data_IF_723656690617
#
_entry.id   IF_723656690617
#
_cell.length_a   1.000
_cell.length_b   1.000
_cell.length_c   1.000
_cell.angle_alpha   90.00
_cell.angle_beta   90.00
_cell.angle_gamma   90.00
#
_symmetry.space_group_name_H-M   'P 1'
#
loop_
_entity.id
_entity.type
_entity.pdbx_description
1 polymer ?
#
# COMPACT_ATOMS: atom_id res chain seq x y z
N UNK A 1 -26.28 9.20 9.58
CA UNK A 1 -26.09 7.57 9.49
C UNK A 1 -25.13 7.37 10.49
N UNK A 2 -25.28 5.86 10.94
CA UNK A 2 -23.98 5.27 12.24
C UNK A 2 -22.74 5.27 11.41
N UNK A 3 -21.93 5.28 12.34
CA UNK A 3 -20.62 5.40 12.58
C UNK A 3 -20.52 3.91 11.38
N UNK A 4 -19.82 3.69 10.64
CA UNK A 4 -19.50 2.22 9.60
C UNK A 4 -19.01 1.30 10.63
N UNK A 5 -18.77 -0.34 10.79
CA UNK A 5 -18.04 -1.29 11.38
C UNK A 5 -17.54 -1.44 10.07
N UNK A 6 -16.18 -2.01 10.29
CA UNK A 6 -15.44 -2.84 9.37
C UNK A 6 -14.43 -3.96 10.34
N UNK A 7 -13.95 -5.04 9.03
CA UNK A 7 -13.40 -6.13 9.48
C UNK A 7 -12.28 -5.76 8.69
N UNK A 8 -11.26 -6.37 9.73
CA UNK A 8 -9.81 -6.34 9.88
C UNK A 8 -9.07 -7.28 10.02
N UNK A 9 -8.70 -8.19 8.76
CA UNK A 9 -7.73 -9.27 9.29
C UNK A 9 -6.35 -8.97 9.31
N UNK A 10 -6.41 -9.93 10.61
CA UNK A 10 -5.07 -9.58 11.26
C UNK A 10 -3.94 -10.82 11.30
N UNK A 11 -4.15 -11.76 11.50
CA UNK A 11 -3.16 -13.25 11.35
C UNK A 11 -4.02 -14.51 10.94
N UNK A 12 -3.65 -15.34 10.49
CA UNK A 12 -3.90 -16.36 10.12
C UNK A 12 -2.71 -17.85 10.00
N UNK A 13 -3.76 -18.71 10.93
CA UNK A 13 -2.39 -20.02 10.93
C UNK A 13 -3.31 -21.12 11.66
N UNK A 14 -2.94 -22.18 11.88
CA UNK A 14 -3.81 -23.17 12.11
C UNK A 14 -4.00 -23.45 13.82
N UNK A 15 -3.73 -22.47 14.60
CA UNK A 15 -3.76 -22.63 15.67
C UNK A 15 -3.40 -20.67 16.28
N UNK A 16 -4.64 -20.14 16.60
CA UNK A 16 -4.84 -18.71 17.36
C UNK A 16 -4.51 -18.57 18.86
N UNK A 17 -3.67 -17.41 19.12
CA UNK A 17 -3.63 -18.03 20.73
C UNK A 17 -4.16 -16.11 21.03
N UNK A 18 -5.30 -16.06 22.06
CA UNK A 18 -5.49 -14.90 22.43
C UNK A 18 -6.38 -14.16 23.51
N UNK A 19 -6.00 -13.15 24.12
CA UNK A 19 -6.08 -12.81 25.79
C UNK A 19 -7.72 -11.98 25.39
N UNK A 20 -8.06 -12.07 26.79
CA UNK A 20 -9.44 -11.20 26.98
C UNK A 20 -9.26 -10.89 28.62
N UNK A 21 -8.44 -9.30 28.77
CA UNK A 21 -8.09 -8.74 30.39
C UNK A 21 -9.16 -8.83 31.25
N UNK A 22 -10.82 -8.47 30.05
CA UNK A 22 -11.70 -8.45 30.43
C UNK A 22 -12.63 -9.62 30.01
N UNK A 23 -14.01 -9.80 30.48
CA UNK A 23 -14.89 -10.42 30.13
C UNK A 23 -15.36 -10.30 28.69
N UNK A 24 -15.29 -10.77 27.61
CA UNK A 24 -16.02 -11.01 26.21
C UNK A 24 -17.16 -12.22 26.20
N UNK A 25 -18.45 -12.33 25.41
CA UNK A 25 -19.12 -12.83 24.85
C UNK A 25 -18.92 -13.27 23.61
N UNK A 26 -19.54 -14.72 23.70
CA UNK A 26 -19.05 -15.77 22.02
C UNK A 26 -20.23 -15.51 21.89
N UNK A 27 -20.35 -15.65 20.33
CA UNK A 27 -21.32 -15.87 19.60
C UNK A 27 -22.36 -17.05 20.02
N UNK A 28 -21.90 -17.98 21.15
CA UNK A 28 -23.15 -18.90 22.19
C UNK A 28 -23.35 -18.56 23.18
N UNK A 29 -23.40 -17.27 23.68
CA UNK A 29 -23.51 -16.79 24.83
C UNK A 29 -22.27 -16.93 26.20
N UNK A 30 -21.57 -17.89 25.57
CA UNK A 30 -20.21 -17.89 27.02
C UNK A 30 -19.55 -16.87 27.44
N UNK A 31 -19.47 -16.94 28.59
CA UNK A 31 -18.37 -15.50 29.02
C UNK A 31 -17.29 -16.22 28.81
N UNK A 32 -15.77 -15.42 28.62
CA UNK A 32 -14.78 -15.78 28.42
C UNK A 32 -13.82 -14.47 28.98
N UNK A 33 -12.68 -15.12 29.74
CA UNK A 33 -11.66 -14.36 30.22
C UNK A 33 -10.20 -14.85 30.20
N UNK A 34 -9.43 -14.14 30.16
CA UNK A 34 -8.29 -14.62 30.05
C UNK A 34 -7.56 -15.14 29.12
N UNK A 35 -6.24 -15.76 29.08
CA UNK A 35 -5.83 -16.63 27.66
C UNK A 35 -6.96 -17.57 26.98
N UNK A 36 -6.91 -17.82 25.43
CA UNK A 36 -8.05 -18.96 25.07
C UNK A 36 -6.86 -18.96 23.93
N UNK A 37 -7.20 -20.15 23.30
CA UNK A 37 -7.33 -21.14 21.84
C UNK A 37 -7.83 -21.77 21.25
N UNK A 38 -7.99 -20.96 19.66
CA UNK A 38 -8.60 -21.59 18.97
C UNK A 38 -7.75 -22.77 18.06
N UNK A 39 -7.92 -23.91 17.51
CA UNK A 39 -7.52 -24.50 16.91
C UNK A 39 -8.11 -25.28 15.62
N UNK A 40 -7.63 -25.01 14.60
CA UNK A 40 -8.88 -25.51 13.00
C UNK A 40 -8.05 -26.83 12.87
N UNK A 41 -9.06 -27.99 13.19
CA UNK A 41 -9.30 -29.27 12.37
C UNK A 41 -10.46 -29.40 11.42
N UNK A 42 -10.11 -30.25 10.90
CA UNK A 42 -11.20 -31.25 10.05
C UNK A 42 -12.18 -29.93 9.47
N UNK A 43 -11.83 -28.76 9.06
CA UNK A 43 -12.91 -27.53 8.48
C UNK A 43 -13.72 -26.70 9.52
N UNK A 44 -13.23 -27.19 10.65
CA UNK A 44 -14.00 -26.35 12.14
C UNK A 44 -12.69 -25.49 13.17
N UNK A 45 -13.49 -24.88 13.88
CA UNK A 45 -12.78 -23.91 14.76
C UNK A 45 -13.37 -24.91 16.40
N UNK A 46 -12.47 -25.27 16.61
CA UNK A 46 -12.12 -26.24 17.62
C UNK A 46 -11.95 -24.93 18.99
N UNK A 47 -12.73 -24.90 19.90
CA UNK A 47 -12.57 -23.85 21.14
C UNK A 47 -13.47 -24.41 22.25
N UNK A 48 -12.85 -23.80 23.28
CA UNK A 48 -13.34 -25.17 24.49
C UNK A 48 -14.05 -26.07 24.50
N UNK A 49 -13.99 -27.13 24.01
CA UNK A 49 -14.19 -28.47 23.45
C UNK A 49 -15.18 -28.69 22.56
N UNK A 50 -16.06 -27.64 21.98
CA UNK A 50 -16.80 -27.53 21.10
C UNK A 50 -16.43 -27.12 19.54
N UNK A 51 -16.82 -27.18 18.68
CA UNK A 51 -16.88 -26.88 17.39
C UNK A 51 -17.60 -25.51 16.66
N UNK A 52 -17.04 -24.72 16.08
CA UNK A 52 -17.72 -23.87 15.60
C UNK A 52 -17.03 -23.95 13.71
N UNK A 53 -18.40 -22.90 13.35
CA UNK A 53 -17.86 -22.97 11.43
C UNK A 53 -17.74 -21.35 11.91
N UNK A 54 -17.91 -20.67 12.50
CA UNK A 54 -17.50 -19.07 12.67
C UNK A 54 -17.32 -18.97 14.32
N UNK A 55 -16.77 -18.16 14.87
CA UNK A 55 -16.89 -17.58 16.16
C UNK A 55 -16.54 -16.02 16.47
N UNK A 56 -17.21 -15.51 17.10
CA UNK A 56 -17.44 -13.86 17.46
C UNK A 56 -17.32 -13.75 19.21
N UNK A 57 -16.60 -12.61 19.17
CA UNK A 57 -16.60 -12.36 20.42
C UNK A 57 -16.89 -10.71 20.47
N UNK A 58 -18.01 -9.98 21.77
CA UNK A 58 -17.69 -9.41 21.93
C UNK A 58 -17.67 -8.54 23.39
N UNK A 59 -16.93 -7.50 23.73
CA UNK A 59 -16.76 -6.92 25.02
C UNK A 59 -17.79 -6.84 25.76
N UNK A 60 -18.18 -7.47 26.61
CA UNK A 60 -19.15 -7.18 28.25
C UNK A 60 -19.74 -5.70 28.19
N UNK A 61 -18.78 -4.88 28.44
CA UNK A 61 -18.89 -3.63 28.68
C UNK A 61 -17.50 -3.03 28.28
N UNK A 62 -17.95 -1.25 28.01
CA UNK A 62 -17.08 -0.43 28.19
C UNK A 62 -16.02 0.17 26.99
N UNK A 63 -15.79 1.09 26.22
CA UNK A 63 -15.01 1.58 25.66
C UNK A 63 -13.40 1.57 25.52
N UNK A 64 -12.95 0.91 26.46
CA UNK A 64 -11.49 0.49 26.94
C UNK A 64 -11.70 -0.58 26.50
N UNK A 65 -12.58 -1.48 26.46
CA UNK A 65 -12.27 -3.21 26.20
C UNK A 65 -11.27 -3.23 25.09
N UNK A 66 -10.59 -4.09 25.24
CA UNK A 66 -9.31 -4.95 24.27
C UNK A 66 -9.27 -6.08 24.58
N UNK A 67 -9.00 -6.98 23.56
CA UNK A 67 -8.33 -7.97 23.19
C UNK A 67 -6.69 -8.30 22.92
N UNK A 68 -6.02 -9.03 23.00
CA UNK A 68 -4.77 -9.21 22.69
C UNK A 68 -4.66 -10.69 21.65
N UNK A 69 -3.89 -10.51 20.45
CA UNK A 69 -3.66 -11.67 19.76
C UNK A 69 -2.05 -11.70 20.04
N UNK A 70 -1.65 -12.59 20.19
CA UNK A 70 -0.09 -13.37 19.87
C UNK A 70 0.40 -13.96 18.82
N UNK A 71 1.52 -13.36 18.74
CA UNK A 71 2.23 -13.94 16.92
C UNK A 71 1.62 -12.79 15.72
N UNK A 72 1.26 -12.52 16.37
CA UNK A 72 1.38 -11.29 14.81
C UNK A 72 2.24 -11.02 13.99
N UNK A 73 2.23 -11.50 13.03
CA UNK A 73 3.45 -11.02 12.17
C UNK A 73 3.39 -9.69 11.46
N UNK A 74 4.48 -8.72 11.67
CA UNK A 74 4.59 -7.22 11.22
C UNK A 74 5.20 -7.15 10.03
N UNK A 75 5.67 -6.54 8.93
CA UNK A 75 6.44 -5.97 8.17
C UNK A 75 7.23 -7.21 7.36
N UNK A 76 5.85 -8.02 6.89
CA UNK A 76 5.59 -9.18 6.02
C UNK A 76 6.44 -9.15 4.85
N UNK A 77 7.70 -9.85 4.82
CA UNK A 77 8.37 -9.81 3.18
C UNK A 77 9.55 -8.82 3.66
N UNK A 78 9.87 -7.98 4.58
CA UNK A 78 10.58 -7.08 4.55
C UNK A 78 12.04 -7.21 5.78
N UNK A 79 12.51 -6.74 5.20
CA UNK A 79 13.68 -7.46 6.50
C UNK A 79 13.95 -7.28 7.55
N UNK A 80 12.38 -6.22 8.33
CA UNK A 80 12.52 -5.99 9.77
C UNK A 80 11.06 -7.00 10.20
N UNK A 81 10.57 -8.15 9.14
CA UNK A 81 9.82 -8.98 9.54
C UNK A 81 10.09 -9.71 11.22
N UNK A 82 9.02 -9.32 12.05
CA UNK A 82 9.07 -10.31 13.16
C UNK A 82 7.39 -10.38 14.13
N UNK A 83 7.27 -11.01 14.48
CA UNK A 83 6.28 -11.36 15.50
C UNK A 83 6.00 -10.15 17.01
N UNK A 84 5.19 -10.20 17.23
CA UNK A 84 4.61 -9.60 18.34
C UNK A 84 2.89 -9.75 18.99
N UNK A 85 2.81 -9.50 20.11
CA UNK A 85 1.50 -9.22 20.40
C UNK A 85 1.20 -7.73 20.27
N UNK A 86 -0.16 -8.08 20.14
CA UNK A 86 -1.05 -6.74 19.48
C UNK A 86 -2.24 -6.52 20.25
N UNK A 87 -2.55 -5.63 20.60
CA UNK A 87 -3.89 -5.24 21.28
C UNK A 87 -5.21 -4.31 20.24
N UNK A 88 -6.04 -4.89 20.13
CA UNK A 88 -6.94 -4.45 19.36
C UNK A 88 -8.44 -4.26 20.31
N UNK A 89 -9.13 -3.19 20.11
CA UNK A 89 -10.83 -2.35 20.56
C UNK A 89 -11.74 -3.19 19.30
N UNK A 90 -12.84 -3.11 20.42
CA UNK A 90 -14.21 -3.71 19.30
C UNK A 90 -13.93 -5.37 19.53
N UNK A 91 -14.22 -6.04 18.85
CA UNK A 91 -14.62 -7.09 18.82
C UNK A 91 -14.09 -8.39 18.17
N UNK A 92 -13.56 -9.37 18.36
CA UNK A 92 -12.97 -10.68 17.74
C UNK A 92 -14.07 -11.68 16.76
N UNK A 93 -13.59 -11.78 15.77
CA UNK A 93 -13.75 -12.87 14.56
C UNK A 93 -12.71 -13.45 14.15
N UNK A 94 -13.26 -15.29 14.53
CA UNK A 94 -12.42 -16.34 13.88
C UNK A 94 -13.05 -16.69 12.57
N UNK A 95 -12.80 -17.23 11.74
CA UNK A 95 -13.35 -17.84 10.57
C UNK A 95 -11.72 -19.12 10.13
N UNK A 96 -12.87 -19.77 9.63
CA UNK A 96 -12.36 -21.06 8.30
C UNK A 96 -11.83 -20.70 6.93
N UNK A 97 -10.24 -20.41 6.78
CA UNK A 97 -9.84 -20.10 5.63
C UNK A 97 -9.21 -21.14 4.92
N UNK A 98 -9.69 -21.65 3.92
CA UNK A 98 -8.74 -23.25 3.71
C UNK A 98 -8.68 -23.75 4.50
N UNK A 99 -7.33 -24.30 4.81
CA UNK A 99 -6.87 -25.12 6.03
C UNK A 99 -6.51 -24.33 7.44
N UNK A 100 -6.61 -23.53 7.16
CA UNK A 100 -6.39 -22.65 8.46
C UNK A 100 -7.74 -21.55 8.87
N UNK A 101 -7.33 -21.15 10.35
CA UNK A 101 -7.68 -20.13 10.91
C UNK A 101 -7.86 -18.79 10.49
N UNK A 102 -8.26 -17.58 10.41
CA UNK A 102 -8.07 -16.31 10.37
C UNK A 102 -8.80 -15.52 11.57
N UNK A 103 -8.30 -14.51 12.14
CA UNK A 103 -8.30 -13.95 12.85
C UNK A 103 -8.56 -12.59 12.90
N UNK A 104 -9.80 -11.79 12.84
CA UNK A 104 -10.34 -10.85 11.99
C UNK A 104 -11.13 -9.62 12.89
N UNK A 105 -10.74 -8.52 13.51
CA UNK A 105 -10.61 -7.27 14.32
C UNK A 105 -12.30 -6.24 13.26
N UNK A 106 -13.49 -6.91 14.01
CA UNK A 106 -14.37 -5.89 13.79
C UNK A 106 -14.55 -4.70 14.41
N UNK A 107 -14.26 -3.54 14.34
CA UNK A 107 -13.96 -2.06 14.60
C UNK A 107 -14.47 -1.27 13.92
N UNK A 108 -14.87 0.11 14.69
CA UNK A 108 -15.43 1.11 14.16
C UNK A 108 -14.56 1.60 13.01
N UNK A 109 -14.98 2.51 11.83
CA UNK A 109 -13.98 2.82 10.91
C UNK A 109 -12.97 4.16 11.72
N UNK A 110 -13.97 5.07 12.48
CA UNK A 110 -13.35 6.05 13.35
C UNK A 110 -12.01 5.21 13.78
N UNK A 111 -12.16 4.79 14.79
CA UNK A 111 -10.87 3.71 15.53
C UNK A 111 -10.12 3.18 14.68
N UNK A 112 -10.20 2.48 14.06
CA UNK A 112 -9.56 2.21 12.68
C UNK A 112 -8.72 3.06 11.84
N UNK A 113 -9.20 4.46 12.17
CA UNK A 113 -8.60 5.44 11.54
C UNK A 113 -7.21 5.96 12.41
N UNK A 114 -7.90 6.04 13.69
CA UNK A 114 -6.51 6.44 14.98
C UNK A 114 -5.48 5.26 14.85
N UNK A 115 -5.69 4.26 14.50
CA UNK A 115 -4.70 2.82 14.44
C UNK A 115 -3.82 3.20 13.66
N UNK A 116 -4.59 3.55 11.72
CA UNK A 116 -3.54 3.71 10.98
C UNK A 116 -2.95 5.29 10.70
N UNK A 117 -3.38 6.32 10.84
CA UNK A 117 -2.86 7.18 11.10
C UNK A 117 -1.38 7.12 12.39
N UNK A 118 -1.52 6.95 13.17
CA UNK A 118 -0.53 6.36 14.72
C UNK A 118 0.32 5.35 13.73
N UNK A 119 0.33 4.39 13.12
CA UNK A 119 0.89 3.32 12.48
C UNK A 119 1.94 3.67 11.25
N UNK A 120 1.13 5.03 10.34
CA UNK A 120 1.94 5.63 9.39
C UNK A 120 2.41 6.81 9.02
N UNK A 121 2.32 7.84 10.62
CA UNK A 121 2.58 8.99 10.92
C UNK A 121 3.17 8.79 12.23
N UNK A 122 4.63 9.82 12.15
CA UNK A 122 5.53 9.64 13.63
C UNK A 122 4.25 10.50 14.53
N UNK A 123 4.09 10.70 15.70
CA UNK A 123 3.69 11.58 17.25
C UNK A 123 4.43 12.76 16.94
N UNK A 124 5.12 13.26 16.03
CA UNK A 124 5.69 14.52 15.61
C UNK A 124 5.48 15.11 14.21
N UNK A 125 4.34 14.27 13.74
CA UNK A 125 3.93 14.93 12.39
C UNK A 125 2.50 16.41 12.63
N UNK A 126 3.00 16.89 11.77
CA UNK A 126 2.12 18.29 12.23
C UNK A 126 0.45 17.72 11.82
N UNK A 127 -0.63 18.65 12.58
CA UNK A 127 -1.83 18.46 13.22
C UNK A 127 -2.53 18.38 11.93
N UNK A 128 -2.60 19.42 11.03
CA UNK A 128 -2.54 19.47 9.14
C UNK A 128 -2.68 18.47 8.55
N UNK A 129 -1.31 17.74 8.14
CA UNK A 129 -0.71 16.61 7.82
C UNK A 129 -1.68 15.10 8.18
N UNK A 130 -1.67 14.97 9.62
CA UNK A 130 -2.79 14.15 10.06
C UNK A 130 -4.05 13.79 10.12
N UNK A 131 -5.04 15.56 9.57
CA UNK A 131 -5.95 15.49 9.20
C UNK A 131 -6.19 15.07 7.38
N UNK A 132 -5.30 15.90 7.00
CA UNK A 132 -5.27 15.28 5.53
C UNK A 132 -5.24 13.57 5.94
N UNK A 133 -4.08 13.24 6.09
CA UNK A 133 -4.18 11.45 5.86
C UNK A 133 -5.36 10.60 6.56
N UNK A 134 -5.89 11.43 7.58
CA UNK A 134 -7.11 10.72 8.04
C UNK A 134 -8.54 11.10 6.71
N UNK A 135 -8.85 11.65 6.10
CA UNK A 135 -9.42 12.00 4.77
C UNK A 135 -9.32 11.09 4.22
N UNK A 136 -8.05 10.98 3.38
CA UNK A 136 -7.64 9.92 2.08
C UNK A 136 -7.68 8.49 2.92
N UNK A 137 -7.16 8.20 3.98
CA UNK A 137 -7.35 6.84 4.54
C UNK A 137 -8.93 6.57 4.48
N UNK A 138 -9.70 7.08 5.08
CA UNK A 138 -11.03 6.82 5.31
C UNK A 138 -11.95 6.98 3.79
N UNK A 139 -11.74 8.05 2.35
CA UNK A 139 -11.82 7.83 1.38
C UNK A 139 -11.60 6.93 0.44
N UNK A 140 -10.31 6.24 0.83
CA UNK A 140 -10.06 5.17 -0.30
C UNK A 140 -10.82 4.31 0.48
N UNK A 141 -10.71 3.50 1.98
CA UNK A 141 -11.63 2.59 2.51
C UNK A 141 -13.19 2.54 2.17
N UNK A 142 -13.83 3.38 2.54
CA UNK A 142 -15.35 3.75 2.01
C UNK A 142 -15.62 3.88 0.27
N UNK A 143 -14.40 3.92 -0.24
CA UNK A 143 -14.93 3.80 -2.34
C UNK A 143 -14.71 2.48 -2.18
N UNK A 144 -13.44 1.51 -1.77
CA UNK A 144 -12.93 0.41 -1.83
C UNK A 144 -14.63 -0.32 -1.17
N UNK A 145 -14.98 -0.34 0.33
CA UNK A 145 -16.42 -0.97 0.42
C UNK A 145 -17.50 -0.45 0.00
N UNK A 146 -17.97 0.50 -1.07
CA UNK A 146 -18.74 0.70 -1.75
C UNK A 146 -18.91 0.10 -3.04
N UNK A 147 -17.49 0.07 -3.45
CA UNK A 147 -17.65 -0.64 -4.80
C UNK A 147 -17.01 -2.15 -4.49
N UNK A 148 -17.43 -2.88 -3.80
CA UNK A 148 -17.21 -4.09 -3.61
C UNK A 148 -18.33 -4.79 -3.15
N UNK A 149 -19.26 -3.82 -2.55
CA UNK A 149 -21.19 -3.91 -1.84
C UNK A 149 -21.90 -4.05 -3.46
N UNK A 150 -21.31 -2.88 -4.52
CA UNK A 150 -22.03 -2.56 -6.08
C UNK A 150 -21.59 -4.36 -6.73
N UNK A 151 -20.17 -4.40 -6.13
CA UNK A 151 -19.84 -5.38 -7.28
C UNK A 151 -21.12 -6.95 -7.07
N UNK A 152 -20.69 -7.16 -5.75
CA UNK A 152 -21.98 -8.70 -5.07
C UNK A 152 -23.34 -8.25 -5.54
N UNK A 153 -23.68 -7.21 -5.50
CA UNK A 153 -24.99 -6.80 -5.82
C UNK A 153 -25.51 -6.93 -7.33
N UNK A 154 -24.35 -6.51 -8.33
CA UNK A 154 -24.40 -6.87 -9.58
C UNK A 154 -24.67 -8.18 -10.28
N UNK A 155 -23.64 -8.95 -9.25
CA UNK A 155 -23.72 -10.89 -9.34
C UNK A 155 -24.69 -11.65 -8.87
N UNK A 156 -25.43 -10.81 -7.82
CA UNK A 156 -26.73 -11.34 -7.10
C UNK A 156 -27.85 -11.20 -8.13
N UNK A 157 -27.70 -10.25 -8.94
CA UNK A 157 -29.14 -9.54 -9.76
C UNK A 157 -28.69 -10.58 -10.90
N UNK A 158 -27.89 -11.09 -11.35
CA UNK A 158 -27.39 -11.47 -12.70
C UNK A 158 -27.46 -13.28 -12.36
N UNK A 159 -27.59 -14.02 -11.39
CA UNK A 159 -27.74 -15.05 -10.57
C UNK A 159 -29.61 -15.53 -10.96
N UNK A 160 -30.24 -14.46 -11.03
CA UNK A 160 -31.66 -14.17 -11.71
C UNK A 160 -32.25 -14.82 -13.25
N UNK A 161 -31.04 -14.75 -13.98
CA UNK A 161 -31.17 -15.52 -15.26
C UNK A 161 -30.14 -15.91 -15.77
N UNK A 162 -30.58 -17.31 -16.15
CA UNK A 162 -29.17 -18.06 -16.64
C UNK A 162 -29.11 -17.48 -18.36
N UNK A 163 -27.70 -16.59 -18.20
CA UNK A 163 -26.81 -16.60 -19.37
C UNK A 163 -25.20 -17.21 -19.12
N UNK A 164 -25.29 -18.17 -20.01
CA UNK A 164 -24.08 -18.70 -20.47
C UNK A 164 -22.56 -18.05 -19.38
N UNK A 165 -22.02 -18.27 -19.11
CA UNK A 165 -20.68 -18.21 -18.89
C UNK A 165 -19.80 -17.31 -19.76
N UNK A 166 -20.05 -16.11 -19.98
CA UNK A 166 -18.21 -15.32 -20.14
C UNK A 166 -17.77 -15.12 -19.41
N UNK A 167 -17.47 -15.70 -18.36
CA UNK A 167 -16.55 -15.42 -17.54
C UNK A 167 -15.36 -14.36 -17.67
N UNK A 168 -15.28 -13.51 -18.55
CA UNK A 168 -14.26 -12.51 -18.19
C UNK A 168 -13.39 -11.97 -17.12
N UNK A 169 -13.32 -13.05 -16.38
CA UNK A 169 -12.62 -12.66 -15.00
C UNK A 169 -11.32 -11.98 -15.53
N UNK A 170 -11.09 -10.54 -15.37
CA UNK A 170 -10.06 -9.86 -16.08
C UNK A 170 -8.70 -10.30 -15.46
N UNK A 171 -7.83 -11.54 -15.27
CA UNK A 171 -6.92 -11.80 -14.61
C UNK A 171 -5.80 -10.51 -14.52
N UNK A 172 -5.46 -10.18 -13.02
CA UNK A 172 -5.13 -8.64 -13.11
C UNK A 172 -3.23 -9.02 -13.89
N UNK A 173 -3.26 -9.81 -14.88
CA UNK A 173 -1.60 -9.74 -15.77
C UNK A 173 -2.26 -10.41 -16.80
N UNK A 174 -1.38 -10.08 -17.75
CA UNK A 174 -0.78 -10.47 -19.06
C UNK A 174 0.12 -10.94 -19.01
N UNK A 175 0.04 -12.44 -19.95
CA UNK A 175 1.11 -13.59 -20.23
C UNK A 175 1.50 -13.74 -21.80
N UNK A 176 2.15 -13.44 -22.35
CA UNK A 176 2.87 -13.87 -23.44
C UNK A 176 4.16 -14.61 -23.54
N UNK A 177 4.61 -14.74 -25.21
CA UNK A 177 5.87 -15.48 -24.99
C UNK A 177 7.23 -14.00 -24.74
N UNK A 178 5.93 -13.02 -25.08
CA UNK A 178 7.23 -11.64 -25.01
C UNK A 178 6.86 -10.71 -23.88
N UNK A 179 5.99 -11.05 -23.57
CA UNK A 179 5.36 -9.85 -22.33
C UNK A 179 4.73 -10.24 -21.36
N UNK A 180 5.31 -10.21 -19.79
CA UNK A 180 4.75 -10.42 -18.62
C UNK A 180 4.28 -8.71 -17.54
N UNK A 181 3.03 -8.76 -18.02
CA UNK A 181 2.43 -7.33 -17.28
C UNK A 181 1.20 -7.77 -16.56
N UNK A 182 1.44 -7.12 -14.99
CA UNK A 182 0.70 -7.95 -13.65
C UNK A 182 0.78 -6.51 -13.00
N UNK A 183 -0.44 -6.38 -12.36
CA UNK A 183 -0.55 -5.34 -11.36
C UNK A 183 -1.66 -6.08 -10.68
N UNK A 184 -1.69 -5.19 -9.20
CA UNK A 184 -1.86 -6.03 -7.91
C UNK A 184 -2.74 -5.27 -7.79
N UNK A 185 -4.27 -6.15 -7.89
CA UNK A 185 -5.69 -5.78 -7.50
C UNK A 185 -5.97 -5.79 -6.03
N UNK A 186 -6.93 -4.85 -5.46
CA UNK A 186 -7.55 -5.43 -3.95
C UNK A 186 -8.41 -6.17 -3.78
N UNK A 187 -8.33 -7.61 -4.43
CA UNK A 187 -8.88 -8.80 -4.37
C UNK A 187 -8.80 -9.46 -3.24
N UNK A 188 -7.65 -9.28 -2.39
CA UNK A 188 -6.20 -10.28 -2.07
C UNK A 188 -7.26 -10.69 -1.15
N UNK A 189 -8.21 -10.62 -0.40
CA UNK A 189 -8.56 -11.10 0.68
C UNK A 189 -10.68 -11.11 0.34
N UNK A 190 -11.39 -11.75 0.78
CA UNK A 190 -12.92 -11.98 0.53
C UNK A 190 -14.01 -12.13 1.37
N UNK A 191 -12.97 -12.52 2.89
CA UNK A 191 -13.69 -12.72 3.98
C UNK A 191 -14.21 -11.50 4.75
N UNK A 192 -13.60 -10.59 4.62
CA UNK A 192 -12.87 -9.08 5.43
C UNK A 192 -12.76 -7.63 4.43
N UNK A 193 -12.98 -7.06 4.81
CA UNK A 193 -12.85 -5.92 4.05
C UNK A 193 -11.50 -5.40 3.91
N UNK A 194 -10.29 -4.82 5.07
CA UNK A 194 -9.52 -4.94 4.72
C UNK A 194 -8.25 -5.56 5.29
N UNK A 195 -7.14 -6.20 5.20
CA UNK A 195 -5.87 -6.56 6.00
C UNK A 195 -5.05 -5.87 6.58
N UNK A 196 -4.27 -6.11 7.75
CA UNK A 196 -3.30 -5.01 8.72
C UNK A 196 -2.61 -4.69 8.50
N UNK A 197 -2.15 -5.26 6.95
CA UNK A 197 -0.20 -4.78 6.10
C UNK A 197 -0.64 -3.73 5.52
N UNK A 198 0.41 -3.94 4.94
CA UNK A 198 1.24 -2.50 3.85
C UNK A 198 0.64 -2.79 2.56
N UNK A 199 -0.35 -4.00 2.03
CA UNK A 199 -1.14 -4.51 1.10
C UNK A 199 -2.80 -3.37 1.09
N UNK A 200 -3.02 -2.95 2.24
CA UNK A 200 -4.16 -2.29 2.63
C UNK A 200 -4.13 -0.80 3.28
N UNK A 201 -3.59 -1.04 4.30
CA UNK A 201 -3.04 0.28 5.15
C UNK A 201 -2.85 -0.36 6.29
N UNK A 202 -1.70 -0.05 6.81
CA UNK A 202 -1.34 -0.18 8.05
C UNK A 202 -1.62 0.01 9.55
N UNK A 203 -2.48 -1.45 10.12
CA UNK A 203 -2.90 -1.24 11.48
C UNK A 203 -2.58 -2.22 12.18
N UNK A 204 -2.40 -1.81 13.90
CA UNK A 204 -1.48 -2.05 14.70
C UNK A 204 -2.80 -2.09 16.18
N UNK A 205 -3.92 -1.93 15.61
CA UNK A 205 -4.75 -1.71 16.89
C UNK A 205 -4.29 -0.72 17.84
N UNK A 206 -4.65 -0.80 19.11
CA UNK A 206 -3.92 0.19 19.78
C UNK A 206 -2.42 -0.61 20.82
N UNK A 207 -1.79 -1.33 20.21
CA UNK A 207 -0.38 -1.84 20.50
C UNK A 207 0.63 -0.36 20.44
N UNK A 208 0.16 0.56 19.47
CA UNK A 208 0.66 1.53 19.68
C UNK A 208 0.12 2.55 20.65
N UNK A 209 0.70 3.83 20.99
CA UNK A 209 0.12 4.75 21.57
C UNK A 209 -0.12 5.44 20.96
N UNK A 210 -1.45 5.31 20.43
CA UNK A 210 -2.01 6.79 19.63
C UNK A 210 -2.08 8.43 20.25
N UNK A 211 -1.20 9.10 19.32
CA UNK A 211 -0.59 10.32 20.19
C UNK A 211 -2.51 11.43 20.61
N UNK A 212 -1.99 12.25 21.01
CA UNK A 212 -3.36 13.42 21.23
C UNK A 212 -3.74 13.90 19.86
N UNK A 213 -2.57 14.19 18.80
CA UNK A 213 -3.13 14.55 17.38
C UNK A 213 -3.28 13.65 16.61
N UNK A 214 -2.99 12.56 16.93
CA UNK A 214 -4.15 11.89 15.75
C UNK A 214 -5.14 11.42 16.17
N UNK A 215 -5.31 11.28 17.16
CA UNK A 215 -6.76 11.39 18.08
C UNK A 215 -7.67 12.70 17.40
N UNK A 216 -7.55 13.83 17.89
CA UNK A 216 -7.87 15.12 17.21
C UNK A 216 -7.95 14.92 15.66
N UNK A 217 -6.97 14.89 14.81
CA UNK A 217 -7.21 14.46 13.41
C UNK A 217 -8.11 14.05 13.08
N UNK A 218 -8.37 13.14 13.61
CA UNK A 218 -9.38 11.61 13.24
C UNK A 218 -10.85 12.51 13.24
N UNK A 219 -11.00 13.40 14.74
CA UNK A 219 -12.09 13.59 15.22
C UNK A 219 -12.42 14.73 14.73
N UNK A 220 -11.14 15.79 14.33
CA UNK A 220 -11.95 17.08 13.99
C UNK A 220 -12.44 16.74 12.42
N UNK A 221 -11.76 15.72 11.46
CA UNK A 221 -12.33 15.31 10.16
C UNK A 221 -13.21 14.56 10.19
N UNK A 222 -14.31 14.07 11.49
CA UNK A 222 -15.28 12.95 11.28
C UNK A 222 -16.06 12.73 10.24
N UNK A 223 -16.36 11.18 9.56
CA UNK A 223 -17.23 11.12 8.43
C UNK A 223 -16.90 12.39 7.28
N UNK A 224 -15.80 12.96 7.30
CA UNK A 224 -14.87 13.32 6.14
C UNK A 224 -14.21 12.94 5.05
N UNK A 225 -14.71 12.98 3.74
CA UNK A 225 -13.76 11.83 2.54
C UNK A 225 -14.21 13.12 1.39
N UNK A 226 -13.12 12.70 0.63
CA UNK A 226 -13.20 13.02 -1.06
C UNK A 226 -14.45 12.59 -1.78
N UNK A 227 -14.74 13.62 -2.54
CA UNK A 227 -15.08 13.39 -3.55
C UNK A 227 -14.98 13.96 -5.22
N UNK A 228 -15.84 13.11 -5.93
CA UNK A 228 -15.86 13.54 -7.33
C UNK A 228 -16.54 12.79 -7.64
N UNK A 229 -17.59 14.00 -8.68
CA UNK A 229 -18.82 13.35 -9.74
C UNK A 229 -19.41 12.66 -8.84
N UNK A 230 -19.75 13.59 -7.29
CA UNK A 230 -20.99 12.18 -6.76
C UNK A 230 -20.44 10.78 -6.38
N UNK A 231 -19.20 10.56 -6.42
CA UNK A 231 -18.72 9.16 -6.12
C UNK A 231 -17.31 9.41 -5.15
N UNK A 232 -16.91 8.49 -4.12
CA UNK A 232 -16.12 8.98 -3.12
C UNK A 232 -14.86 8.45 -3.73
N UNK A 233 -13.57 9.27 -3.55
CA UNK A 233 -12.43 9.38 -4.43
C UNK A 233 -11.71 8.22 -3.95
N UNK A 234 -10.73 7.40 -5.17
CA UNK A 234 -9.80 6.22 -4.85
C UNK A 234 -8.27 6.96 -4.50
N UNK A 235 -8.36 7.48 -2.73
CA UNK A 235 -7.58 8.34 -2.78
C UNK A 235 -6.45 7.69 -2.29
N UNK A 236 -5.42 7.52 -3.39
CA UNK A 236 -3.73 6.98 -3.05
C UNK A 236 -3.22 7.69 -2.54
N UNK A 237 -1.95 7.25 -1.82
CA UNK A 237 -0.67 7.79 -1.08
C UNK A 237 0.37 7.31 -1.50
N UNK A 238 1.67 7.60 -1.52
CA UNK A 238 2.71 7.06 -1.46
C UNK A 238 4.03 7.73 -0.74
N UNK A 239 4.62 6.88 -0.14
CA UNK A 239 6.12 8.58 0.66
C UNK A 239 6.42 9.03 -0.04
N UNK A 240 7.17 9.25 -1.53
CA UNK A 240 7.61 10.24 -2.10
C UNK A 240 7.36 10.79 -3.64
N UNK A 241 6.84 11.74 -4.49
CA UNK A 241 6.49 11.44 -5.78
C UNK A 241 7.51 11.11 -6.39
N UNK A 242 9.00 12.11 -5.90
CA UNK A 242 9.92 12.51 -6.47
C UNK A 242 9.58 13.53 -7.25
N UNK A 243 9.16 14.57 -7.25
CA UNK A 243 8.29 15.97 -7.72
C UNK A 243 7.57 15.99 -8.34
N UNK A 244 6.97 15.08 -9.40
CA UNK A 244 5.98 14.64 -10.11
C UNK A 244 5.48 13.36 -9.53
N UNK A 245 3.72 13.68 -9.75
CA UNK A 245 2.54 13.05 -9.53
C UNK A 245 2.31 11.73 -10.78
N UNK A 246 2.22 10.50 -10.35
CA UNK A 246 1.79 9.46 -11.57
C UNK A 246 0.00 9.13 -11.40
N UNK A 247 -0.12 8.82 -12.68
CA UNK A 247 -1.52 8.55 -12.69
C UNK A 247 -1.74 7.02 -12.63
N UNK A 248 -3.18 7.38 -12.18
CA UNK A 248 -3.76 5.64 -11.30
C UNK A 248 -3.20 4.26 -12.39
N UNK A 249 -3.87 4.57 -13.93
CA UNK A 249 -4.10 3.69 -15.07
C UNK A 249 -2.59 3.10 -15.21
N UNK A 250 -1.47 3.59 -14.49
CA UNK A 250 -0.15 3.30 -15.06
C UNK A 250 0.67 2.40 -14.25
N UNK A 251 0.01 2.32 -12.90
CA UNK A 251 0.10 1.53 -11.73
C UNK A 251 -0.87 0.26 -11.76
N UNK A 252 -1.95 0.06 -11.66
CA UNK A 252 -2.84 -0.89 -11.78
C UNK A 252 -3.93 -1.02 -13.38
N UNK A 253 -5.18 -1.42 -13.10
CA UNK A 253 -5.95 -1.27 -14.45
C UNK A 253 -6.18 -0.04 -14.75
N UNK A 254 -6.65 -0.26 -16.53
CA UNK A 254 -6.82 0.86 -17.31
C UNK A 254 -8.19 1.55 -16.66
N UNK A 255 -7.63 2.02 -15.96
CA UNK A 255 -9.20 3.24 -15.64
C UNK A 255 -8.33 4.25 -15.47
N UNK A 256 -8.86 5.66 -15.50
CA UNK A 256 -8.56 7.04 -15.60
C UNK A 256 -9.47 7.13 -14.34
N UNK A 257 -8.82 8.22 -13.42
CA UNK A 257 -9.62 8.79 -12.66
C UNK A 257 -8.53 10.43 -12.50
N UNK A 258 -9.89 11.58 -12.81
CA UNK A 258 -9.96 12.80 -13.12
C UNK A 258 -9.01 13.61 -12.32
N UNK A 259 -8.72 13.12 -10.65
CA UNK A 259 -8.97 13.63 -9.59
C UNK A 259 -6.91 13.07 -9.17
N UNK A 260 -6.67 12.13 -10.10
CA UNK A 260 -5.60 11.19 -10.15
C UNK A 260 -4.19 11.45 -11.12
N UNK A 261 -4.05 12.79 -11.33
CA UNK A 261 -3.93 13.35 -12.74
C UNK A 261 -1.90 13.21 -12.37
N UNK A 262 -1.39 13.06 -13.58
CA UNK A 262 0.11 13.69 -13.65
C UNK A 262 0.08 15.67 -12.93
N UNK A 263 1.06 15.56 -12.57
CA UNK A 263 1.10 16.94 -12.20
C UNK A 263 2.52 16.91 -11.32
N UNK A 264 3.23 18.51 -11.09
CA UNK A 264 4.25 19.01 -10.59
C UNK A 264 3.88 19.18 -8.75
N UNK A 265 5.12 18.36 -8.20
CA UNK A 265 4.60 18.70 -6.81
C UNK A 265 5.32 19.88 -6.07
N UNK A 266 4.74 21.02 -6.51
CA UNK A 266 5.13 22.34 -5.97
C UNK A 266 4.29 23.48 -6.40
N UNK A 267 4.87 24.19 -5.82
CA UNK A 267 3.61 25.88 -5.37
C UNK A 267 3.63 26.57 -6.54
N UNK A 268 4.53 26.89 -7.37
CA UNK A 268 4.80 27.36 -8.90
C UNK A 268 4.05 26.68 -9.89
N UNK A 269 3.20 27.46 -10.79
CA UNK A 269 2.48 26.56 -11.55
C UNK A 269 3.53 26.16 -12.79
N UNK A 270 5.02 26.15 -12.79
CA UNK A 270 5.73 25.58 -13.69
C UNK A 270 5.14 24.32 -14.31
N UNK A 271 4.93 24.30 -15.77
CA UNK A 271 4.81 23.09 -16.05
C UNK A 271 5.38 21.74 -15.95
N UNK A 272 5.29 21.16 -15.76
CA UNK A 272 6.05 19.41 -15.90
C UNK A 272 6.06 19.01 -17.14
N UNK A 273 7.41 18.62 -17.54
CA UNK A 273 7.73 18.37 -18.55
C UNK A 273 7.31 16.99 -18.93
N UNK A 274 7.05 16.74 -20.22
CA UNK A 274 6.42 15.31 -20.74
C UNK A 274 7.72 14.29 -20.65
N UNK A 275 7.28 13.62 -18.96
CA UNK A 275 7.92 12.33 -18.53
C UNK A 275 8.23 11.41 -19.34
N UNK A 276 6.77 11.12 -19.86
CA UNK A 276 6.84 9.76 -20.92
C UNK A 276 7.89 10.01 -21.78
N UNK A 277 8.35 10.94 -22.44
CA UNK A 277 9.59 10.94 -23.00
C UNK A 277 11.14 10.76 -22.76
N UNK A 278 11.71 9.81 -22.85
CA UNK A 278 12.36 9.03 -22.76
C UNK A 278 13.48 10.27 -22.07
N UNK A 279 14.28 11.37 -22.91
CA UNK A 279 15.02 12.24 -23.01
C UNK A 279 14.52 12.91 -21.69
N UNK A 280 13.25 13.59 -21.47
CA UNK A 280 12.80 14.25 -20.46
C UNK A 280 12.81 13.74 -19.04
N UNK A 281 12.43 12.21 -19.24
CA UNK A 281 12.66 11.36 -17.68
C UNK A 281 14.09 11.16 -17.33
N UNK A 282 14.88 11.23 -18.40
CA UNK A 282 16.17 11.08 -17.79
C UNK A 282 16.59 12.35 -17.27
N UNK A 283 16.45 13.50 -18.57
CA UNK A 283 16.81 15.01 -17.62
C UNK A 283 16.27 15.52 -16.00
N UNK A 284 15.31 14.95 -16.17
CA UNK A 284 14.37 15.02 -14.74
C UNK A 284 14.74 13.85 -13.52
N UNK A 285 15.52 13.16 -13.99
CA UNK A 285 15.24 11.88 -12.89
C UNK A 285 16.87 12.41 -12.43
N UNK A 286 17.36 12.29 -13.43
CA UNK A 286 19.34 13.25 -13.01
C UNK A 286 19.63 14.53 -12.31
N UNK A 287 18.56 15.57 -12.36
CA UNK A 287 18.63 16.36 -11.53
C UNK A 287 17.99 16.78 -10.86
N UNK A 288 17.57 18.14 -9.68
CA UNK A 288 16.87 17.70 -8.50
C UNK A 288 16.05 19.24 -8.33
N UNK A 289 15.35 19.12 -9.37
CA UNK A 289 13.41 19.89 -9.61
C UNK A 289 13.10 20.20 -8.13
N UNK A 290 12.75 21.54 -8.21
CA UNK A 290 12.09 22.32 -6.77
C UNK A 290 11.02 21.53 -6.60
N UNK A 291 10.55 20.89 -5.68
CA UNK A 291 9.39 20.27 -5.22
C UNK A 291 8.95 20.39 -3.69
N UNK A 292 7.56 20.44 -3.13
CA UNK A 292 7.56 19.67 -1.38
C UNK A 292 8.58 18.90 -1.28
N UNK A 293 8.38 17.57 -2.06
CA UNK A 293 9.17 16.43 -1.40
C UNK A 293 10.46 16.24 -1.61
N UNK A 294 11.33 17.77 -1.86
CA UNK A 294 12.92 18.06 -2.15
C UNK A 294 12.88 18.26 -0.56
N UNK A 295 12.97 17.67 0.06
CA UNK A 295 13.72 18.00 1.64
C UNK A 295 14.88 16.52 2.30
N UNK A 296 15.75 17.33 2.63
CA UNK A 296 16.67 16.44 3.39
C UNK A 296 16.40 16.65 5.03
N UNK A 297 15.73 17.59 5.58
CA UNK A 297 15.29 18.18 6.61
C UNK A 297 14.58 16.82 7.73
N UNK A 298 15.57 16.35 8.58
CA UNK A 298 15.41 15.28 9.07
C UNK A 298 14.03 15.47 10.05
N UNK A 299 13.83 16.47 10.78
CA UNK A 299 12.58 17.02 11.40
C UNK A 299 11.27 16.41 10.46
N UNK A 300 11.15 17.16 9.41
CA UNK A 300 10.20 16.40 7.93
C UNK A 300 10.38 15.24 7.93
N UNK A 301 10.89 14.46 8.02
CA UNK A 301 11.16 13.10 7.22
C UNK A 301 10.59 12.25 8.46
N UNK A 302 11.31 12.52 9.75
CA UNK A 302 10.56 11.97 11.08
C UNK A 302 9.30 11.79 11.20
N UNK A 303 8.52 12.58 10.53
CA UNK A 303 7.18 12.62 10.47
C UNK A 303 6.47 11.66 9.52
N UNK A 304 7.12 11.68 8.29
CA UNK A 304 6.40 10.38 7.66
C UNK A 304 7.07 9.25 7.74
N UNK A 305 8.05 9.01 8.10
CA UNK A 305 9.33 7.68 8.30
C UNK A 305 8.99 7.34 9.82
N UNK A 306 8.60 5.79 9.65
CA UNK A 306 8.91 4.79 10.85
C UNK A 306 10.22 4.74 11.75
N UNK A 307 10.58 4.24 12.92
CA UNK A 307 11.58 4.32 13.02
C UNK A 307 12.97 3.20 11.86
N UNK A 308 11.96 2.38 11.24
CA UNK A 308 12.61 1.51 10.44
C UNK A 308 13.27 2.03 8.87
N UNK A 309 12.50 3.14 8.46
CA UNK A 309 12.71 3.99 7.41
C UNK A 309 13.76 5.19 7.64
N UNK A 310 14.08 5.51 8.48
CA UNK A 310 15.25 6.20 8.96
C UNK A 310 16.89 6.37 8.45
N UNK A 311 17.10 5.37 7.81
CA UNK A 311 18.72 4.34 7.77
C UNK A 311 19.22 5.04 6.56
N UNK A 312 18.27 6.07 5.67
CA UNK A 312 18.26 6.69 4.41
C UNK A 312 17.18 8.09 4.80
N UNK A 313 18.28 9.25 4.02
CA UNK A 313 17.59 10.53 3.58
C UNK A 313 17.47 11.20 1.95
N UNK A 314 17.31 9.58 1.60
CA UNK A 314 17.31 9.67 -0.18
C UNK A 314 16.30 9.10 -0.74
N UNK A 315 15.08 9.71 -0.08
CA UNK A 315 13.78 9.74 -0.83
C UNK A 315 13.44 10.71 -1.93
N UNK A 316 14.04 11.22 -2.49
CA UNK A 316 14.06 12.58 -3.77
C UNK A 316 14.24 11.47 -4.27
N UNK A 317 16.15 11.34 -4.77
CA UNK A 317 16.70 10.79 -5.67
C UNK A 317 18.07 9.68 -4.44
N UNK A 318 17.79 8.38 -5.59
CA UNK A 318 18.04 7.24 -4.96
C UNK A 318 19.04 6.86 -5.58
N UNK A 319 20.07 5.86 -5.51
CA UNK A 319 21.10 5.15 -6.79
C UNK A 319 21.47 3.55 -6.04
N UNK A 320 21.33 3.16 -6.78
CA UNK A 320 21.24 1.58 -6.92
C UNK A 320 21.68 0.37 -7.43
N UNK A 321 23.80 0.09 -7.35
CA UNK A 321 24.34 -0.72 -8.29
C UNK A 321 24.44 -1.75 -8.09
N UNK A 322 24.37 -2.92 -9.30
CA UNK A 322 24.35 -3.96 -9.25
C UNK A 322 25.51 -4.54 -10.19
N UNK A 323 26.23 -5.55 -9.64
CA UNK A 323 27.06 -6.26 -10.61
C UNK A 323 26.29 -7.35 -11.56
N UNK A 324 26.67 -7.54 -13.26
CA UNK A 324 25.80 -8.20 -13.80
C UNK A 324 25.31 -9.46 -13.54
N UNK A 325 26.12 -10.04 -12.53
CA UNK A 325 26.13 -11.63 -11.46
C UNK A 325 24.64 -11.67 -10.57
N UNK A 326 24.85 -10.14 -9.58
CA UNK A 326 23.75 -10.03 -8.69
C UNK A 326 22.43 -9.70 -8.99
N UNK A 327 22.17 -8.74 -10.52
CA UNK A 327 21.69 -8.37 -10.93
C UNK A 327 21.05 -9.69 -11.80
N UNK A 328 21.27 -10.96 -12.43
CA UNK A 328 20.83 -11.87 -13.24
C UNK A 328 20.39 -12.96 -12.30
N UNK A 329 20.99 -12.88 -10.75
CA UNK A 329 20.37 -14.21 -9.94
C UNK A 329 19.15 -12.96 -9.27
N UNK A 330 19.71 -11.93 -8.71
CA UNK A 330 18.29 -11.11 -7.97
C UNK A 330 16.74 -11.53 -9.02
N UNK A 331 16.70 -10.86 -10.68
CA UNK A 331 15.85 -11.46 -11.52
C UNK A 331 15.30 -12.34 -11.65
N UNK A 332 16.05 -13.77 -11.88
CA UNK A 332 15.67 -15.03 -11.75
C UNK A 332 15.04 -15.42 -10.15
N UNK A 333 15.64 -14.73 -9.03
CA UNK A 333 15.10 -15.31 -7.86
C UNK A 333 13.91 -14.75 -7.67
N UNK A 334 13.35 -13.75 -8.01
CA UNK A 334 12.28 -12.73 -8.15
C UNK A 334 11.38 -12.94 -8.83
N UNK A 335 11.68 -13.48 -10.54
CA UNK A 335 10.65 -13.20 -11.37
C UNK A 335 10.15 -15.12 -11.67
N UNK A 336 10.94 -16.01 -11.05
CA UNK A 336 11.00 -16.90 -11.40
C UNK A 336 11.50 -17.17 -12.48
N UNK A 337 11.95 -16.31 -13.52
CA UNK A 337 12.07 -16.85 -15.17
C UNK A 337 13.79 -16.42 -15.08
N UNK A 338 14.13 -17.43 -15.67
CA UNK A 338 16.07 -17.57 -15.86
C UNK A 338 15.91 -16.60 -17.44
N UNK A 339 16.75 -15.83 -16.97
CA UNK A 339 17.38 -14.66 -18.35
C UNK A 339 18.55 -14.99 -18.64
N UNK A 340 19.19 -15.93 -18.23
CA UNK A 340 20.98 -16.47 -18.31
C UNK A 340 21.27 -14.93 -17.63
N UNK A 341 22.51 -14.37 -18.62
CA UNK A 341 22.85 -13.24 -18.10
C UNK A 341 22.98 -11.94 -18.86
N UNK A 342 22.38 -11.08 -18.06
CA UNK A 342 21.23 -9.86 -18.05
C UNK A 342 22.49 -8.98 -18.77
N UNK A 343 22.23 -8.61 -20.38
CA UNK A 343 23.17 -8.01 -21.09
C UNK A 343 22.11 -6.11 -21.25
N UNK A 344 20.89 -5.95 -21.11
CA UNK A 344 19.96 -4.70 -21.68
C UNK A 344 19.09 -4.75 -20.02
N UNK A 345 18.82 -3.52 -19.80
CA UNK A 345 17.25 -2.95 -19.21
C UNK A 345 16.77 -2.12 -20.09
N UNK A 346 15.83 -2.18 -21.14
CA UNK A 346 15.55 -1.02 -21.94
C UNK A 346 14.48 -0.63 -21.39
N UNK A 347 13.78 0.84 -21.18
CA UNK A 347 12.77 1.24 -20.99
C UNK A 347 11.82 1.72 -22.11
N UNK A 348 10.41 0.94 -22.13
CA UNK A 348 9.58 0.92 -23.13
C UNK A 348 8.37 1.94 -22.77
N UNK A 349 8.16 2.12 -21.89
CA UNK A 349 6.71 2.57 -21.43
C UNK A 349 6.85 3.61 -20.52
N UNK A 350 6.88 4.91 -20.27
CA UNK A 350 6.71 5.35 -18.93
C UNK A 350 5.44 6.12 -18.56
N UNK A 351 4.90 6.41 -17.39
CA UNK A 351 3.89 7.25 -16.81
C UNK A 351 4.60 8.83 -16.83
N UNK A 352 3.48 9.49 -16.64
CA UNK A 352 3.61 10.83 -16.90
C UNK A 352 4.36 11.70 -15.30
N UNK A 353 5.04 10.54 -14.31
CA UNK A 353 6.11 10.54 -13.36
C UNK A 353 7.26 10.40 -13.82
N UNK A 354 7.29 10.02 -15.03
CA UNK A 354 8.98 9.18 -15.19
C UNK A 354 8.60 7.90 -15.28
N UNK A 355 7.80 6.90 -14.22
CA UNK A 355 8.02 5.96 -13.81
C UNK A 355 7.52 5.35 -15.20
N UNK A 356 8.81 3.98 -14.58
CA UNK A 356 8.54 2.69 -15.93
C UNK A 356 6.71 2.13 -15.97
N UNK A 357 6.32 1.96 -16.94
CA UNK A 357 5.28 1.25 -17.16
C UNK A 357 5.44 -0.08 -17.31
N UNK A 358 6.49 0.13 -18.32
CA UNK A 358 7.19 -1.14 -19.42
C UNK A 358 8.58 -1.25 -18.93
N UNK A 359 9.60 -1.82 -18.84
CA UNK A 359 10.38 -2.46 -18.74
C UNK A 359 11.11 -3.84 -19.61
N UNK A 360 11.62 -3.71 -20.78
CA UNK A 360 12.74 -5.06 -21.35
C UNK A 360 13.65 -5.50 -20.79
N UNK A 361 13.55 -6.44 -20.54
CA UNK A 361 15.10 -7.47 -19.86
C UNK A 361 15.49 -7.84 -21.00
N UNK A 362 16.85 -7.77 -21.23
CA UNK A 362 17.55 -8.49 -22.48
C UNK A 362 18.29 -9.59 -21.60
N UNK A 363 18.15 -10.76 -21.65
CA UNK A 363 19.69 -11.58 -21.33
C UNK A 363 19.75 -12.54 -22.49
N UNK A 364 21.07 -13.55 -22.33
CA UNK A 364 21.52 -14.00 -22.99
C UNK A 364 20.28 -15.73 -23.46
N UNK A 365 19.53 -16.13 -22.25
CA UNK A 365 18.25 -17.12 -22.38
C UNK A 365 17.28 -16.69 -23.38
N UNK A 366 16.73 -15.12 -22.49
CA UNK A 366 16.00 -15.27 -22.95
C UNK A 366 15.37 -13.46 -22.99
N UNK A 367 14.59 -12.81 -23.60
CA UNK A 367 14.27 -11.21 -23.95
C UNK A 367 12.56 -11.42 -23.46
N UNK A 368 12.47 -10.34 -22.24
CA UNK A 368 10.74 -10.37 -22.19
C UNK A 368 10.17 -8.78 -21.52
N UNK A 369 9.37 -7.98 -21.93
CA UNK A 369 8.67 -6.75 -21.12
C UNK A 369 7.92 -7.08 -20.35
N UNK A 370 8.76 -6.46 -19.02
CA UNK A 370 8.08 -6.28 -18.03
C UNK A 370 6.90 -5.31 -17.40
N UNK A 371 5.85 -5.85 -16.59
CA UNK A 371 5.19 -4.55 -16.31
C UNK A 371 4.42 -5.25 -15.12
N UNK A 372 3.01 -3.78 -14.56
CA UNK A 372 3.66 -2.81 -14.67
C UNK A 372 4.50 -2.28 -13.03
N UNK A 373 4.66 -1.02 -12.34
CA UNK A 373 5.27 -0.73 -11.59
C UNK A 373 5.73 -1.27 -10.55
N UNK A 374 4.95 -1.49 -10.04
CA UNK A 374 4.88 -2.80 -8.45
C UNK A 374 6.04 -3.91 -8.93
N UNK A 375 5.43 -4.57 -10.23
CA UNK A 375 6.11 -5.75 -10.55
C UNK A 375 7.30 -5.55 -11.28
N UNK A 376 7.64 -4.46 -11.94
CA UNK A 376 9.36 -3.82 -12.23
C UNK A 376 10.06 -3.90 -10.98
N UNK A 377 9.60 -3.17 -9.63
CA UNK A 377 10.15 -2.62 -8.16
C UNK A 377 10.07 -3.91 -8.10
N UNK A 378 9.17 -4.94 -7.60
CA UNK A 378 9.82 -6.15 -7.38
C UNK A 378 10.72 -6.72 -8.04
N UNK A 379 10.67 -7.17 -9.25
CA UNK A 379 11.66 -7.91 -9.82
C UNK A 379 13.31 -7.57 -10.06
N UNK A 380 12.99 -5.47 -9.24
CA UNK A 380 14.71 -5.52 -9.14
C UNK A 380 15.26 -5.23 -7.94
N UNK A 381 14.74 -5.95 -7.09
CA UNK A 381 15.36 -5.71 -5.43
C UNK A 381 14.30 -6.81 -4.84
N UNK A 382 15.53 -6.95 -4.31
CA UNK A 382 15.36 -8.38 -2.59
C UNK A 382 14.17 -8.08 -2.12
N UNK A 383 13.39 -6.75 -1.64
CA UNK A 383 12.43 -6.59 -1.55
C UNK A 383 11.60 -5.47 -1.94
N UNK A 384 11.45 -4.45 -2.16
CA UNK A 384 10.77 -3.70 -3.68
C UNK A 384 11.87 -2.80 -4.16
N UNK A 385 12.43 -2.32 -4.72
CA UNK A 385 12.51 -1.01 -5.46
C UNK A 385 12.11 0.38 -4.89
N UNK A 386 12.67 0.90 -4.67
CA UNK A 386 12.00 2.25 -3.84
C UNK A 386 11.24 3.25 -4.92
N UNK A 387 11.32 2.91 -6.49
CA UNK A 387 10.28 3.26 -7.43
C UNK A 387 10.57 2.53 -8.55
N UNK A 388 10.02 3.12 -9.45
CA UNK A 388 9.90 2.59 -11.44
C UNK A 388 10.47 3.76 -11.65
N UNK A 389 10.39 5.01 -11.23
CA UNK A 389 11.25 5.96 -11.71
C UNK A 389 12.63 6.11 -12.14
N UNK A 390 13.26 5.57 -12.50
CA UNK A 390 14.73 5.18 -12.56
C UNK A 390 15.38 4.99 -14.05
N UNK A 391 16.37 5.93 -14.48
CA UNK A 391 17.33 5.56 -15.50
C UNK A 391 18.48 4.45 -15.21
N UNK A 392 19.18 3.56 -16.34
CA UNK A 392 20.40 2.67 -16.14
C UNK A 392 20.86 3.20 -16.84
N UNK A 393 22.36 3.30 -16.13
CA UNK A 393 24.11 3.72 -16.28
C UNK A 393 24.46 1.88 -16.35
N UNK A 394 25.20 1.89 -17.84
CA UNK A 394 26.00 0.34 -17.60
C UNK A 394 27.41 0.86 -17.64
N UNK A 395 28.57 0.02 -17.16
CA UNK A 395 29.90 0.04 -17.28
C UNK A 395 30.11 -1.09 -17.47
N UNK A 396 31.34 -1.40 -18.25
CA UNK A 396 32.07 -2.67 -19.03
C UNK A 396 33.31 -2.61 -18.43
N UNK A 397 33.95 -3.69 -18.48
CA UNK A 397 35.35 -4.14 -17.79
C UNK A 397 36.36 -3.77 -19.35
N UNK A 398 37.14 -3.24 -19.12
CA UNK A 398 38.10 -2.85 -20.33
C UNK A 398 39.55 -3.71 -19.96
N UNK A 399 39.55 -4.52 -21.19
CA UNK A 399 40.85 -5.91 -21.25
C UNK A 399 41.88 -4.88 -22.01
N UNK A 400 42.71 -4.34 -21.67
CA UNK A 400 43.35 -3.45 -22.52
C UNK A 400 43.07 -2.43 -23.48
N UNK A 401 42.81 -2.37 -24.33
CA UNK A 401 42.23 -1.68 -25.57
C UNK A 401 40.42 -1.83 -26.01
N UNK A 402 40.46 -2.72 -25.74
CA UNK A 402 38.95 -3.15 -25.96
C UNK A 402 37.66 -3.47 -24.75
N UNK A 403 36.79 -2.91 -24.89
CA UNK A 403 35.48 -3.09 -24.01
C UNK A 403 35.16 -3.69 -24.09
N UNK A 404 34.70 -5.10 -23.08
CA UNK A 404 33.87 -6.20 -22.94
C UNK A 404 32.56 -5.77 -23.76
N UNK A 405 31.72 -6.64 -24.54
CA UNK A 405 30.89 -6.25 -25.16
C UNK A 405 29.77 -6.65 -24.29
N UNK A 406 29.69 -7.25 -22.94
CA UNK A 406 28.72 -7.10 -21.98
C UNK A 406 28.82 -6.39 -20.87
N UNK A 407 27.60 -5.62 -20.23
CA UNK A 407 28.05 -4.85 -19.10
C UNK A 407 28.40 -5.80 -17.77
N UNK A 408 29.25 -5.08 -17.29
CA UNK A 408 29.97 -5.62 -15.63
C UNK A 408 28.92 -5.39 -14.80
N UNK A 409 28.50 -4.13 -14.89
CA UNK A 409 27.38 -3.26 -13.71
C UNK A 409 26.41 -2.90 -14.41
N UNK A 410 25.28 -2.79 -13.46
CA UNK A 410 24.30 -1.90 -13.83
C UNK A 410 24.16 -0.69 -12.64
N UNK A 411 23.53 0.49 -12.97
CA UNK A 411 23.60 1.75 -12.12
C UNK A 411 22.33 1.96 -12.62
N UNK A 412 21.30 2.43 -11.00
CA UNK A 412 19.95 2.55 -11.67
C UNK A 412 20.16 3.86 -10.54
N UNK A 413 19.85 5.03 -11.16
CA UNK A 413 19.76 6.36 -10.90
C UNK A 413 17.86 6.59 -10.36
N UNK A 414 17.42 6.99 -9.27
CA UNK A 414 16.02 6.97 -9.46
C UNK A 414 15.06 8.53 -8.82
N UNK A 415 14.04 8.45 -8.68
CA UNK A 415 13.45 9.45 -8.07
C UNK A 415 12.37 9.01 -7.30
N UNK A 416 11.94 9.47 -5.86
CA UNK A 416 10.97 9.46 -5.60
C UNK A 416 11.15 7.55 -4.75
N UNK A 417 9.84 7.30 -3.69
CA UNK A 417 9.47 6.34 -2.82
C UNK A 417 7.86 6.07 -3.11
N UNK A 418 7.81 5.04 -4.04
CA UNK A 418 6.91 4.37 -4.14
C UNK A 418 5.77 4.41 -5.92
N UNK A 419 4.67 4.33 -5.84
CA UNK A 419 3.89 4.39 -6.52
C UNK A 419 3.95 6.08 -7.53
N UNK A 420 3.63 6.86 -6.75
CA UNK A 420 3.63 8.35 -6.76
C UNK A 420 2.49 8.66 -7.02
N UNK A 421 1.25 7.97 -6.71
CA UNK A 421 -0.12 8.25 -7.37
C UNK A 421 -1.13 8.95 -5.99
N UNK A 422 -1.40 9.91 -6.33
CA UNK A 422 -2.16 10.83 -5.17
C UNK A 422 -0.75 12.00 -4.11
N UNK A 423 -1.63 11.54 -2.90
CA UNK A 423 -0.74 12.23 -2.00
C UNK A 423 0.54 11.65 -1.99
N UNK A 424 1.62 12.57 -1.98
CA UNK A 424 3.30 12.09 -1.61
C UNK A 424 2.88 12.76 0.02
N UNK A 425 3.46 11.60 0.89
CA UNK A 425 3.52 11.81 2.77
C UNK A 425 4.74 13.24 2.89
N UNK A 426 5.62 12.85 1.92
CA UNK A 426 7.06 13.98 2.30
C UNK A 426 6.31 15.03 1.68
N UNK A 427 5.77 15.25 0.62
CA UNK A 427 5.38 16.58 0.13
C UNK A 427 4.12 17.32 1.16
N UNK A 428 3.52 16.55 1.44
CA UNK A 428 2.06 16.70 2.54
C UNK A 428 2.68 17.51 3.76
N UNK A 429 3.98 16.71 4.36
CA UNK A 429 4.31 16.93 5.41
C UNK A 429 5.11 18.26 5.66
N UNK A 430 5.84 18.63 4.07
CA UNK A 430 6.47 19.97 3.98
C UNK A 430 5.32 20.80 4.12
N UNK A 431 4.23 21.11 3.40
CA UNK A 431 3.43 22.03 3.03
C UNK A 431 2.98 22.15 4.51
N UNK A 432 2.36 21.15 5.48
CA UNK A 432 2.01 21.06 6.74
C UNK A 432 3.02 22.04 7.89
N UNK A 433 4.21 22.12 7.37
CA UNK A 433 5.03 22.56 8.61
C UNK A 433 5.47 24.10 7.64
N UNK A 434 4.65 24.02 6.62
CA UNK A 434 4.76 25.53 5.62
C UNK A 434 3.75 25.95 6.44
N UNK A 435 2.48 25.76 7.27
CA UNK A 435 1.53 26.39 7.19
C UNK A 435 0.23 26.04 6.53
N UNK A 436 0.39 25.31 5.11
CA UNK A 436 -1.03 24.92 4.50
C UNK A 436 -1.95 24.38 5.56
N UNK A 437 -3.04 24.68 5.10
CA UNK A 437 -4.41 24.01 5.44
C UNK A 437 -4.70 22.20 4.71
N UNK A 438 -5.14 21.63 5.90
CA UNK A 438 -5.64 20.09 5.26
C UNK A 438 -6.43 20.34 4.00
N UNK A 439 -7.39 21.22 4.24
CA UNK A 439 -7.64 21.47 2.35
C UNK A 439 -7.03 21.72 1.63
N UNK A 440 -5.94 22.51 1.82
CA UNK A 440 -5.46 23.31 1.02
C UNK A 440 -4.05 22.03 0.40
N UNK A 441 -3.87 21.20 1.13
CA UNK A 441 -2.95 19.67 1.04
C UNK A 441 -3.54 18.99 -0.11
N UNK A 442 -5.11 18.81 0.34
CA UNK A 442 -5.84 18.04 0.03
C UNK A 442 -6.48 18.18 -1.34
N UNK A 443 -6.32 19.78 -1.60
CA UNK A 443 -6.38 20.19 -3.40
C UNK A 443 -5.25 19.77 -4.26
N UNK A 444 -4.60 20.34 -3.69
CA UNK A 444 -2.77 19.91 -4.61
C UNK A 444 -3.33 18.77 -4.91
N UNK A 445 -3.10 17.46 -3.81
CA UNK A 445 -2.88 16.18 -4.63
C UNK A 445 -4.08 16.00 -5.17
N UNK A 446 -5.28 16.15 -5.06
CA UNK A 446 -6.84 15.58 -5.35
C UNK A 446 -7.36 16.74 -6.15
N UNK A 447 -6.61 17.23 -7.30
CA UNK A 447 -7.68 18.23 -7.89
C UNK A 447 -8.75 18.23 -8.34
N UNK A 448 -9.84 19.37 -8.08
CA UNK A 448 -11.36 19.35 -8.86
C UNK A 448 -12.09 18.49 -7.38
N UNK A 449 -11.61 17.51 -6.46
CA UNK A 449 -12.18 17.21 -5.51
C UNK A 449 -13.19 18.23 -4.42
N UNK A 450 -13.92 17.46 -3.91
CA UNK A 450 -14.42 18.35 -2.64
C UNK A 450 -14.32 17.07 -1.33
N UNK A 451 -14.56 17.91 -0.51
CA UNK A 451 -15.03 17.49 0.82
C UNK A 451 -16.14 17.51 1.23
N UNK A 452 -16.51 15.95 1.68
CA UNK A 452 -17.96 16.06 2.49
C UNK A 452 -17.96 14.98 3.65
N UNK A 453 -19.23 15.03 3.91
CA UNK A 453 -19.73 14.37 5.57
C UNK A 453 -20.29 12.99 4.77
N UNK A 454 -20.03 11.97 5.17
CA UNK A 454 -20.91 10.20 5.00
C UNK A 454 -21.34 10.47 6.22
N UNK A 455 -21.08 10.75 7.57
CA UNK A 455 -21.80 10.26 8.96
C UNK A 455 -21.53 11.26 9.85
N UNK A 456 -22.04 11.57 11.08
CA UNK A 456 -22.10 12.52 11.53
C UNK A 456 -21.43 11.51 13.14
#
# INVERSE_FOLDING_TARGET
MRVPLISVGILSGKEIEFSFPIKFISSDETESSGMQKAIYREGKIHWQGKEYNELSFTPQQGASAFFELKDVTIGINFHWERKEVQKFKGGLKIIVEGEQLTAINIISIEEYLISVISSEMSATASLELLKAHAVISRSWLLNKWKTESRKQEMKNEKTGKSIQKDSATCSPSFVSDSQFIKWYDHEAHKNFDVCADDHCQRYQGITRASTPQAIEAVTATRGEVLMYAGTICDARFSKCCGGAFEEFQNCWENVKHPYLIGQRDCKIEDQLPDLTIETEADKWIRTSPVAFCHTQDKKILSQVLNNYDQETTDFYRWKVCYSQQELSTLIHQRSGIDFGQILDLIPIERGTSGRLVRLKIVGTLRTLIIGKELEIRRTLSTSHLYSSAFVIDKEYKEKGHKKDKNPSRFILIGAGWGHGVGLCQIGAAVMGEQGYKYEEILSHYYPGSTLEKQYQ
#
